data_IF_199625763596
#
_entry.id   IF_199625763596
#
_cell.length_a   1.000
_cell.length_b   1.000
_cell.length_c   1.000
_cell.angle_alpha   90.00
_cell.angle_beta   90.00
_cell.angle_gamma   90.00
#
_symmetry.space_group_name_H-M   'P 1'
#
loop_
_entity.id
_entity.type
_entity.pdbx_description
1 polymer ?
#
# COMPACT_ATOMS: atom_id res chain seq x y z
N UNK A 1 -6.69 19.20 -14.07
CA UNK A 1 -5.97 20.34 -13.64
C UNK A 1 -6.51 21.19 -12.89
N UNK A 2 -7.34 22.23 -13.42
CA UNK A 2 -7.82 23.22 -12.98
C UNK A 2 -9.01 22.79 -11.66
N UNK A 3 -9.34 21.42 -11.50
CA UNK A 3 -10.80 21.26 -10.44
C UNK A 3 -9.63 21.10 -9.35
N UNK A 4 -8.43 20.08 -9.27
CA UNK A 4 -7.59 19.92 -8.39
C UNK A 4 -7.00 20.93 -7.91
N UNK A 5 -6.61 21.87 -8.69
CA UNK A 5 -5.80 23.77 -8.18
C UNK A 5 -6.96 24.63 -7.15
N UNK A 6 -7.98 24.75 -7.37
CA UNK A 6 -9.16 25.15 -7.35
C UNK A 6 -9.19 24.50 -5.93
N UNK A 7 -9.36 22.74 -5.83
CA UNK A 7 -9.51 21.61 -4.69
C UNK A 7 -8.68 22.07 -3.11
N UNK A 8 -7.21 22.38 -3.96
CA UNK A 8 -6.14 22.92 -3.26
C UNK A 8 -5.85 24.38 -2.35
N UNK A 9 -6.62 25.16 -3.44
CA UNK A 9 -6.70 27.00 -3.19
C UNK A 9 -7.97 26.89 -2.29
N UNK A 10 -9.01 25.90 -1.85
CA UNK A 10 -10.12 25.93 -0.80
C UNK A 10 -9.61 25.21 0.22
N UNK A 11 -9.14 24.46 0.14
CA UNK A 11 -8.03 23.47 1.27
C UNK A 11 -6.84 23.63 1.52
N UNK A 12 -6.37 24.84 1.66
CA UNK A 12 -5.01 24.81 1.24
C UNK A 12 -3.87 24.34 3.18
N UNK A 13 -4.74 25.09 3.81
CA UNK A 13 -4.22 24.60 5.41
C UNK A 13 -4.81 23.10 5.80
N UNK A 14 -5.77 22.64 5.47
CA UNK A 14 -6.15 21.29 5.58
C UNK A 14 -5.45 20.44 5.10
N UNK A 15 -4.84 20.18 3.93
CA UNK A 15 -4.51 19.09 3.15
C UNK A 15 -2.99 19.16 2.60
N UNK A 16 -2.13 17.98 2.12
CA UNK A 16 -1.02 18.29 1.80
C UNK A 16 -0.83 17.35 0.31
N UNK A 17 -1.88 16.35 0.05
CA UNK A 17 -2.20 15.36 -0.81
C UNK A 17 -3.56 15.84 -1.69
N UNK A 18 -4.00 16.00 -2.74
CA UNK A 18 -4.87 15.11 -3.73
C UNK A 18 -5.08 13.76 -4.36
N UNK A 19 -6.18 13.34 -4.90
CA UNK A 19 -6.21 12.14 -5.43
C UNK A 19 -7.12 12.02 -6.55
N UNK A 20 -6.88 11.90 -7.30
CA UNK A 20 -7.91 11.27 -8.49
C UNK A 20 -8.40 9.68 -8.70
N UNK A 21 -9.20 9.80 -9.46
CA UNK A 21 -9.73 8.10 -9.79
C UNK A 21 -9.00 7.80 -11.36
N UNK A 22 -8.69 6.30 -10.98
CA UNK A 22 -8.07 6.03 -12.28
C UNK A 22 -8.59 4.52 -12.90
N UNK A 23 -8.77 4.54 -13.77
CA UNK A 23 -9.15 4.28 -14.58
C UNK A 23 -8.48 3.34 -15.75
N UNK A 24 -8.54 2.13 -15.94
CA UNK A 24 -7.71 1.05 -16.60
C UNK A 24 -7.82 1.30 -18.10
N UNK A 25 -7.20 1.25 -19.14
CA UNK A 25 -7.62 1.25 -20.93
C UNK A 25 -6.75 0.28 -21.23
N UNK A 26 -6.35 -0.05 -22.57
CA UNK A 26 -5.66 -1.12 -23.12
C UNK A 26 -6.13 -2.86 -23.14
N UNK A 27 -5.87 -3.49 -22.73
CA UNK A 27 -5.97 -5.18 -22.60
C UNK A 27 -7.18 -5.27 -21.41
N UNK A 28 -7.00 -4.26 -20.50
CA UNK A 28 -8.02 -4.57 -19.13
C UNK A 28 -8.88 -2.88 -19.28
N UNK A 29 -9.85 -2.82 -19.34
CA UNK A 29 -10.64 -1.47 -19.35
C UNK A 29 -11.12 -1.81 -17.49
N UNK A 30 -12.02 -0.54 -17.45
CA UNK A 30 -12.56 -0.75 -16.33
C UNK A 30 -12.16 0.43 -14.68
N UNK A 31 -12.70 0.48 -13.68
CA UNK A 31 -12.35 0.90 -12.72
C UNK A 31 -11.31 0.35 -11.67
N UNK A 32 -10.24 1.12 -10.68
CA UNK A 32 -9.25 0.81 -10.12
C UNK A 32 -10.05 0.28 -9.11
N UNK A 33 -9.45 -0.48 -7.96
CA UNK A 33 -10.51 -1.10 -6.99
C UNK A 33 -10.60 -0.31 -5.77
N UNK A 34 -9.82 0.92 -5.87
CA UNK A 34 -9.77 2.14 -4.84
C UNK A 34 -10.67 3.24 -4.98
N UNK A 35 -10.85 3.36 -6.62
CA UNK A 35 -11.87 3.95 -6.91
C UNK A 35 -13.17 4.35 -6.13
N UNK A 36 -13.58 3.46 -5.23
CA UNK A 36 -14.89 3.47 -4.31
C UNK A 36 -14.79 4.52 -3.42
N UNK A 37 -13.83 5.52 -2.88
CA UNK A 37 -13.47 6.59 -2.48
C UNK A 37 -14.03 7.38 -2.99
N UNK A 38 -14.06 7.78 -3.86
CA UNK A 38 -14.52 8.83 -4.90
C UNK A 38 -16.00 8.75 -5.26
N UNK A 39 -16.68 8.91 -4.11
CA UNK A 39 -18.52 8.96 -4.73
C UNK A 39 -18.83 10.13 -4.67
N UNK A 40 -17.88 11.66 -3.55
CA UNK A 40 -18.16 12.42 -4.09
C UNK A 40 -16.85 13.32 -4.04
N UNK A 41 -16.62 14.57 -4.65
CA UNK A 41 -15.52 15.86 -3.97
C UNK A 41 -15.48 16.47 -2.90
N UNK A 42 -14.07 16.06 -2.04
CA UNK A 42 -13.89 16.80 -0.47
C UNK A 42 -12.96 16.03 -0.03
N UNK A 43 -12.67 16.58 1.57
CA UNK A 43 -11.78 15.95 2.26
C UNK A 43 -12.34 14.64 3.22
N UNK A 44 -11.24 13.49 2.60
CA UNK A 44 -11.31 12.49 3.92
C UNK A 44 -10.25 12.69 4.91
N UNK A 45 -11.05 12.23 5.90
CA UNK A 45 -10.16 12.18 7.59
C UNK A 45 -9.56 10.88 7.74
N UNK A 46 -8.75 10.51 7.52
CA UNK A 46 -7.77 8.91 7.52
C UNK A 46 -8.26 8.45 8.86
N UNK A 47 -8.34 9.00 9.94
CA UNK A 47 -8.58 8.36 11.52
C UNK A 47 -9.82 8.14 11.23
N UNK A 48 -11.20 8.57 10.45
CA UNK A 48 -12.16 8.29 10.52
C UNK A 48 -13.02 7.82 9.46
N UNK A 49 -12.12 7.49 8.61
CA UNK A 49 -11.99 6.46 6.87
C UNK A 49 -10.94 5.99 6.42
N UNK A 50 -10.00 5.09 7.45
CA UNK A 50 -8.32 4.26 7.19
C UNK A 50 -8.69 3.61 6.36
N UNK A 51 -9.49 3.33 5.48
CA UNK A 51 -9.68 2.36 4.51
C UNK A 51 -9.51 3.35 3.25
N UNK A 52 -9.50 4.46 3.03
CA UNK A 52 -9.35 5.56 1.63
C UNK A 52 -7.59 5.48 1.94
N UNK A 53 -7.78 4.84 1.46
CA UNK A 53 -5.53 4.65 1.29
C UNK A 53 -5.06 5.12 0.06
N UNK A 54 -4.09 5.74 -0.34
CA UNK A 54 -3.71 6.24 -1.56
C UNK A 54 -2.53 5.63 -1.58
N UNK A 55 -2.30 4.85 -2.91
CA UNK A 55 -0.14 4.29 -3.01
C UNK A 55 -0.13 4.80 -4.39
N UNK A 56 -0.73 5.44 -5.13
CA UNK A 56 -0.56 5.89 -6.56
C UNK A 56 0.24 7.17 -7.06
N UNK A 57 1.30 7.58 -6.74
CA UNK A 57 1.74 8.62 -7.22
C UNK A 57 1.53 9.45 -8.59
N UNK A 58 1.18 8.63 -9.36
CA UNK A 58 0.50 9.07 -10.86
C UNK A 58 -0.71 9.92 -10.84
N UNK A 59 -1.62 8.96 -9.93
CA UNK A 59 -2.85 9.84 -9.27
C UNK A 59 -2.80 10.62 -8.28
N UNK A 60 -1.86 11.46 -7.81
CA UNK A 60 -1.79 11.64 -6.49
C UNK A 60 -0.93 13.19 -6.70
N UNK A 61 -1.54 14.53 -6.42
CA UNK A 61 -1.17 15.88 -6.42
C UNK A 61 -0.59 16.15 -4.90
N UNK A 62 0.74 16.75 -4.86
CA UNK A 62 1.03 17.52 -3.71
C UNK A 62 1.51 18.76 -3.29
N UNK A 63 1.40 19.58 -2.68
CA UNK A 63 1.86 21.11 -2.15
C UNK A 63 3.45 20.66 -2.09
N UNK A 64 3.82 21.44 -2.75
CA UNK A 64 5.51 21.51 -3.13
C UNK A 64 6.35 21.28 -1.38
N UNK A 65 5.81 22.54 -0.63
CA UNK A 65 6.06 22.90 0.62
C UNK A 65 5.95 21.63 1.52
N UNK A 66 4.99 20.79 1.83
CA UNK A 66 4.73 19.72 2.08
C UNK A 66 5.59 18.30 2.09
N UNK A 67 6.17 18.53 0.69
CA UNK A 67 7.52 17.13 0.71
C UNK A 67 8.70 17.80 1.40
N UNK A 68 9.08 19.29 1.30
CA UNK A 68 9.79 19.23 2.24
C UNK A 68 11.51 18.43 1.91
N UNK A 69 11.74 17.79 2.73
CA UNK A 69 13.20 16.67 2.55
C UNK A 69 12.92 15.42 2.42
N UNK A 70 11.17 15.11 1.84
CA UNK A 70 10.85 13.27 1.67
C UNK A 70 11.29 13.44 0.40
N UNK A 71 12.04 12.33 0.02
CA UNK A 71 12.59 11.52 -1.31
C UNK A 71 12.12 10.46 -1.24
N UNK A 72 11.73 10.08 -2.81
CA UNK A 72 11.59 8.75 -3.34
C UNK A 72 12.69 7.57 -2.73
N UNK A 73 12.55 6.54 -2.30
CA UNK A 73 13.48 5.71 -1.53
C UNK A 73 13.88 4.80 -2.71
N UNK A 74 14.98 5.08 -3.53
CA UNK A 74 15.76 4.31 -4.05
C UNK A 74 16.41 3.27 -4.11
N UNK A 75 15.94 2.27 -3.03
CA UNK A 75 16.24 1.17 -3.04
C UNK A 75 15.06 0.62 -3.23
N UNK A 76 13.98 0.75 -3.25
CA UNK A 76 12.65 0.19 -3.95
C UNK A 76 12.27 0.26 -5.28
N UNK A 77 12.62 -1.22 -5.85
CA UNK A 77 12.22 -1.16 -7.25
C UNK A 77 10.67 -1.12 -7.95
N UNK A 78 9.60 -1.18 -6.96
CA UNK A 78 8.35 -0.87 -6.66
C UNK A 78 8.03 -0.52 -5.19
N UNK A 79 6.69 0.32 -5.00
CA UNK A 79 5.99 0.58 -4.10
C UNK A 79 6.87 2.01 -3.28
N UNK A 80 7.65 2.48 -4.20
CA UNK A 80 8.35 3.82 -4.02
C UNK A 80 7.25 4.77 -3.69
N UNK A 81 6.63 4.91 -4.82
CA UNK A 81 5.31 6.06 -4.86
C UNK A 81 4.50 5.80 -3.39
N UNK A 82 4.40 4.53 -3.47
CA UNK A 82 3.09 4.52 -2.46
C UNK A 82 3.85 4.41 -0.72
N UNK A 83 5.24 4.25 -0.68
CA UNK A 83 6.10 4.92 0.59
C UNK A 83 6.07 6.19 0.41
N UNK A 84 6.39 7.30 -0.52
CA UNK A 84 6.55 8.61 -0.34
C UNK A 84 4.75 9.08 -0.35
N UNK A 85 3.88 8.95 -1.04
CA UNK A 85 2.72 9.06 -0.45
C UNK A 85 2.30 9.31 1.14
N UNK A 86 2.53 8.23 1.37
CA UNK A 86 2.17 7.81 2.33
C UNK A 86 2.99 8.05 4.19
N UNK A 87 4.03 8.70 4.08
CA UNK A 87 4.53 9.50 4.66
C UNK A 87 4.31 11.19 4.32
N UNK A 88 3.81 11.70 3.37
CA UNK A 88 2.98 13.13 3.66
C UNK A 88 1.56 12.37 4.18
N UNK A 89 1.08 11.68 4.06
CA UNK A 89 -0.33 11.35 4.41
C UNK A 89 -0.45 11.76 6.06
N UNK A 90 0.71 10.67 6.48
CA UNK A 90 1.04 11.01 7.69
C UNK A 90 0.92 12.37 8.69
N UNK A 91 1.45 13.59 8.02
CA UNK A 91 1.58 14.62 8.41
C UNK A 91 0.15 14.85 8.90
N UNK A 92 -1.15 15.22 8.24
CA UNK A 92 -2.14 16.36 8.78
C UNK A 92 -3.44 14.82 8.99
N UNK A 93 -3.14 13.28 8.51
CA UNK A 93 -4.37 12.77 7.73
C UNK A 93 -5.81 12.69 7.40
N UNK A 94 -4.93 13.78 6.54
CA UNK A 94 -5.97 14.42 5.43
C UNK A 94 -5.74 13.63 4.06
N UNK A 95 -6.91 13.35 3.42
CA UNK A 95 -6.80 13.20 1.67
C UNK A 95 -7.59 13.98 0.99
N UNK A 96 -7.58 14.62 -0.45
CA UNK A 96 -8.13 15.27 -0.90
C UNK A 96 -8.63 14.58 -1.69
N UNK A 97 -10.16 14.48 -2.09
CA UNK A 97 -10.57 13.35 -3.13
C UNK A 97 -11.49 14.69 -4.23
N UNK A 98 -10.80 14.41 -5.63
CA UNK A 98 -11.04 15.19 -6.71
C UNK A 98 -11.73 14.08 -7.81
N UNK A 99 -13.65 14.17 -7.83
CA UNK A 99 -14.04 12.97 -8.66
C UNK A 99 -13.94 12.99 -10.04
N UNK A 100 -13.86 15.00 -10.17
CA UNK A 100 -14.14 14.88 -12.28
C UNK A 100 -12.37 14.66 -12.52
N UNK A 101 -11.72 14.83 -11.73
CA UNK A 101 -10.14 14.15 -12.31
C UNK A 101 -10.45 12.27 -12.84
N UNK A 102 -9.38 12.16 -13.98
CA UNK A 102 -8.97 11.05 -14.32
C UNK A 102 -7.81 11.07 -14.51
N UNK A 103 -6.82 10.05 -13.91
CA UNK A 103 -5.87 9.09 -14.34
C UNK A 103 -6.21 7.73 -15.10
N UNK A 104 -5.53 7.48 -16.38
CA UNK A 104 -5.39 7.04 -17.38
C UNK A 104 -4.64 5.63 -17.06
N UNK A 105 -4.32 4.49 -16.30
CA UNK A 105 -3.33 3.63 -16.29
C UNK A 105 -3.49 2.65 -17.20
N UNK A 106 -2.60 2.17 -18.05
CA UNK A 106 -2.47 1.51 -19.52
C UNK A 106 -1.64 -0.11 -19.16
N UNK A 107 -2.80 -0.88 -19.47
CA UNK A 107 -2.55 -2.22 -19.26
C UNK A 107 -2.00 -2.84 -20.57
N UNK A 108 -1.12 -3.88 -20.69
CA UNK A 108 -0.39 -4.26 -21.93
C UNK A 108 -0.79 -5.53 -21.77
N UNK A 109 -1.08 -6.08 -22.93
CA UNK A 109 -0.68 -7.72 -23.30
C UNK A 109 0.14 -8.20 -22.99
N UNK A 110 1.35 -7.61 -23.45
CA UNK A 110 2.67 -8.23 -23.43
C UNK A 110 2.97 -8.34 -21.93
N UNK A 111 2.47 -8.04 -20.83
CA UNK A 111 2.79 -7.51 -19.51
C UNK A 111 4.43 -7.56 -18.84
N UNK A 112 4.73 -6.64 -20.23
CA UNK A 112 6.20 -5.77 -19.94
C UNK A 112 6.31 -4.88 -18.74
N UNK A 113 5.58 -4.63 -18.33
CA UNK A 113 5.31 -3.38 -16.76
C UNK A 113 6.61 -4.02 -15.22
N UNK A 114 7.10 -2.62 -15.22
CA UNK A 114 8.12 -3.09 -14.25
C UNK A 114 7.47 -3.76 -12.84
N UNK A 115 5.62 -3.58 -12.38
CA UNK A 115 5.42 -4.41 -11.73
C UNK A 115 5.37 -5.69 -12.27
N UNK A 116 4.87 -6.12 -13.25
CA UNK A 116 5.32 -7.60 -14.64
C UNK A 116 6.20 -8.36 -13.54
N UNK A 117 7.43 -7.63 -13.99
CA UNK A 117 8.87 -8.49 -13.39
C UNK A 117 9.44 -8.28 -12.35
N UNK A 118 8.60 -7.70 -11.35
CA UNK A 118 8.89 -7.38 -9.90
C UNK A 118 8.92 -8.80 -9.20
N UNK A 119 7.72 -9.20 -9.53
CA UNK A 119 7.57 -10.57 -8.46
C UNK A 119 8.07 -11.77 -8.54
N UNK A 120 9.02 -11.59 -10.08
CA UNK A 120 10.14 -12.75 -10.54
C UNK A 120 11.54 -12.12 -9.52
N UNK A 121 11.26 -11.14 -9.13
CA UNK A 121 12.89 -10.55 -8.18
C UNK A 121 13.05 -10.56 -7.03
N UNK A 122 14.46 -11.04 -5.55
CA UNK A 122 14.48 -11.40 -5.02
C UNK A 122 14.05 -9.76 -4.00
N UNK A 123 14.28 -8.46 -4.48
CA UNK A 123 13.83 -7.00 -4.42
C UNK A 123 12.21 -7.18 -4.05
N UNK A 124 11.43 -8.33 -4.52
CA UNK A 124 9.98 -7.60 -4.34
C UNK A 124 9.55 -8.20 -3.41
N UNK A 125 10.17 -9.98 -2.45
CA UNK A 125 10.26 -10.47 -1.39
C UNK A 125 10.73 -9.82 -0.25
N UNK A 126 12.02 -9.29 -0.25
CA UNK A 126 12.79 -8.85 0.42
C UNK A 126 13.09 -7.42 0.57
N UNK A 127 13.66 -6.49 -0.23
CA UNK A 127 13.75 -5.27 -0.12
C UNK A 127 12.74 -4.95 0.24
N UNK A 128 11.12 -4.94 -0.47
CA UNK A 128 9.58 -4.30 -0.11
C UNK A 128 9.51 -4.22 1.21
N UNK A 129 9.26 -5.42 1.57
CA UNK A 129 9.43 -5.97 3.25
C UNK A 129 10.30 -4.91 3.94
N UNK A 130 11.70 -4.79 4.03
CA UNK A 130 12.46 -4.10 4.75
C UNK A 130 12.17 -2.24 4.42
N UNK A 131 12.33 -2.37 2.85
CA UNK A 131 12.15 -0.87 2.67
C UNK A 131 11.33 0.29 2.53
N UNK A 132 9.73 -0.62 2.42
CA UNK A 132 8.22 -0.33 2.49
C UNK A 132 7.70 -0.44 3.59
N UNK A 133 7.68 -1.84 3.99
CA UNK A 133 6.04 -2.20 5.13
C UNK A 133 6.99 -1.85 6.72
N UNK A 134 8.51 -2.04 6.64
CA UNK A 134 8.89 -1.84 8.20
C UNK A 134 9.20 -0.64 8.22
N UNK A 135 9.66 0.14 6.90
CA UNK A 135 9.49 1.76 7.75
C UNK A 135 8.74 2.10 7.86
N UNK A 136 7.42 2.19 6.80
CA UNK A 136 6.07 2.55 6.77
C UNK A 136 5.45 2.34 8.25
N UNK A 137 6.00 0.95 9.20
CA UNK A 137 5.13 0.97 10.16
C UNK A 137 6.16 1.71 11.25
N UNK A 138 7.34 1.71 10.91
CA UNK A 138 8.64 2.80 11.73
C UNK A 138 7.79 4.28 11.43
N UNK A 139 7.43 4.83 10.83
CA UNK A 139 7.28 6.10 10.54
C UNK A 139 5.50 6.49 11.15
N UNK A 140 4.92 5.67 10.89
CA UNK A 140 3.51 5.79 11.71
C UNK A 140 4.32 5.71 13.61
N UNK A 141 4.82 4.84 14.14
CA UNK A 141 5.36 4.42 15.30
C UNK A 141 5.81 5.86 16.06
N UNK A 142 6.60 6.34 15.44
CA UNK A 142 7.73 6.97 15.77
C UNK A 142 6.98 8.43 15.63
N UNK A 143 5.68 9.01 15.48
CA UNK A 143 4.70 9.43 14.81
C UNK A 143 3.76 9.92 15.92
N UNK A 144 2.97 8.24 16.14
CA UNK A 144 1.98 8.61 16.78
C UNK A 144 1.71 7.72 17.70
N UNK A 145 3.45 6.90 18.28
CA UNK A 145 3.43 5.55 19.16
C UNK A 145 2.77 4.19 18.63
N UNK A 146 1.64 4.39 17.22
CA UNK A 146 1.49 3.24 17.46
C UNK A 146 1.28 2.85 15.75
N UNK A 147 0.71 2.16 14.97
CA UNK A 147 0.65 1.79 13.68
C UNK A 147 -0.72 2.26 13.16
N UNK A 148 -1.25 3.70 12.68
CA UNK A 148 -2.22 4.39 12.41
C UNK A 148 -2.69 3.29 11.74
N UNK A 149 -4.48 2.97 11.50
CA UNK A 149 -5.31 2.00 10.66
C UNK A 149 -5.43 2.30 9.47
N UNK A 150 -5.02 3.80 8.71
CA UNK A 150 -4.83 3.82 8.09
C UNK A 150 -3.55 3.15 7.35
N UNK A 151 -2.48 2.81 7.88
CA UNK A 151 -1.47 2.69 7.80
C UNK A 151 -1.38 0.98 7.42
N UNK A 152 -1.99 0.42 8.24
CA UNK A 152 -2.37 -0.81 8.40
C UNK A 152 -2.78 -1.44 7.20
N UNK A 153 -4.42 -0.56 6.60
CA UNK A 153 -4.68 -0.90 5.20
C UNK A 153 -4.11 -0.67 4.07
N UNK A 154 -3.10 -0.16 3.94
CA UNK A 154 -1.89 0.36 2.66
C UNK A 154 -1.33 -1.00 2.81
N UNK A 155 -0.38 -1.60 4.11
CA UNK A 155 0.23 -2.35 4.24
C UNK A 155 -0.26 -3.66 3.37
N UNK A 156 -1.90 -4.05 4.44
CA UNK A 156 -2.47 -5.25 3.72
C UNK A 156 -3.17 -5.06 2.48
N UNK A 157 -3.47 -3.97 1.71
CA UNK A 157 -3.39 -3.85 0.42
C UNK A 157 -2.14 -4.28 -0.10
N UNK A 158 -1.16 -3.94 0.17
CA UNK A 158 0.50 -4.12 -0.65
C UNK A 158 0.45 -5.88 -0.16
N UNK A 159 0.23 -6.08 0.67
CA UNK A 159 0.84 -7.75 0.79
C UNK A 159 -0.20 -8.84 0.51
N UNK A 160 -1.08 -8.33 -0.26
CA UNK A 160 -2.33 -9.24 -0.39
C UNK A 160 -1.49 -9.36 -1.84
N UNK A 161 -0.75 -8.74 -2.74
CA UNK A 161 -0.60 -9.23 -4.43
C UNK A 161 0.47 -10.85 -3.60
N UNK A 162 1.71 -10.38 -2.48
CA UNK A 162 2.12 -11.72 -2.01
C UNK A 162 1.94 -12.76 -1.53
N UNK A 163 0.72 -12.46 -0.79
CA UNK A 163 -0.36 -13.97 -0.96
C UNK A 163 -0.90 -14.57 -1.69
N UNK A 164 -1.15 -13.70 -2.95
CA UNK A 164 -1.51 -14.33 -4.04
C UNK A 164 -0.50 -15.27 -5.00
N UNK A 165 0.99 -14.91 -4.29
CA UNK A 165 1.84 -15.81 -5.43
C UNK A 165 2.18 -17.62 -4.92
N UNK A 166 1.75 -18.59 -5.53
CA UNK A 166 1.79 -19.58 -5.17
C UNK A 166 3.19 -20.59 -5.29
N UNK A 167 4.00 -20.08 -5.84
CA UNK A 167 5.86 -20.32 -5.70
C UNK A 167 6.72 -19.19 -5.81
N UNK A 168 7.58 -19.38 -4.77
CA UNK A 168 8.83 -18.69 -4.86
C UNK A 168 9.95 -19.44 -4.36
N UNK A 169 10.09 -20.22 -4.28
CA UNK A 169 11.66 -21.53 -4.24
C UNK A 169 12.32 -21.09 -5.69
N UNK A 170 12.00 -20.75 -6.49
CA UNK A 170 13.00 -20.58 -7.33
C UNK A 170 13.27 -18.94 -7.99
N UNK A 171 13.25 -18.92 -6.84
CA UNK A 171 13.41 -17.23 -6.53
C UNK A 171 14.65 -16.61 -5.02
N UNK A 172 13.80 -17.51 -4.51
CA UNK A 172 14.77 -17.20 -3.01
C UNK A 172 15.29 -18.38 -2.71
N UNK A 173 15.92 -18.58 -1.51
CA UNK A 173 16.55 -19.69 -0.94
C UNK A 173 15.86 -20.36 0.10
N UNK A 174 15.89 -20.90 0.62
CA UNK A 174 15.38 -22.13 1.79
C UNK A 174 15.24 -21.05 3.14
N UNK A 175 16.72 -21.01 3.18
CA UNK A 175 16.95 -19.61 4.71
C UNK A 175 16.19 -17.93 4.14
N UNK A 176 16.15 -17.62 2.80
CA UNK A 176 15.71 -16.34 2.39
C UNK A 176 13.69 -16.52 2.73
N UNK A 177 13.29 -17.76 2.05
CA UNK A 177 11.75 -17.90 2.36
C UNK A 177 11.23 -17.68 4.19
N UNK A 178 12.65 -18.86 5.15
CA UNK A 178 12.21 -18.53 6.69
C UNK A 178 12.24 -16.74 6.82
N UNK A 179 13.49 -16.16 6.28
CA UNK A 179 13.09 -15.24 7.11
C UNK A 179 12.21 -13.91 6.69
N UNK A 180 11.63 -14.39 5.16
CA UNK A 180 10.45 -13.39 4.82
C UNK A 180 8.83 -14.23 5.64
N UNK A 181 9.18 -15.13 6.03
CA UNK A 181 7.77 -15.52 6.94
C UNK A 181 8.03 -15.09 8.71
N UNK A 182 8.97 -14.89 8.76
CA UNK A 182 9.31 -14.40 9.93
C UNK A 182 8.69 -12.65 9.79
N UNK A 183 9.38 -12.20 8.81
CA UNK A 183 8.85 -10.67 8.74
C UNK A 183 7.52 -10.60 8.43
N UNK A 184 6.80 -11.58 7.58
CA UNK A 184 5.51 -11.27 7.59
C UNK A 184 4.56 -11.56 9.14
N UNK A 185 4.82 -12.62 9.83
CA UNK A 185 4.22 -12.64 11.10
C UNK A 185 4.59 -11.35 11.52
N UNK A 186 5.93 -10.74 11.46
CA UNK A 186 5.89 -9.49 12.27
C UNK A 186 5.08 -8.10 11.70
N UNK A 187 4.81 -8.17 10.67
CA UNK A 187 4.09 -7.18 9.55
C UNK A 187 2.11 -7.06 10.64
N UNK A 188 2.19 -8.80 10.22
CA UNK A 188 0.64 -9.05 10.48
C UNK A 188 0.48 -9.05 12.00
N UNK A 189 1.45 -9.14 12.73
CA UNK A 189 1.05 -8.69 14.08
C UNK A 189 0.53 -7.12 14.60
N UNK A 190 1.34 -6.46 13.40
CA UNK A 190 0.63 -4.89 13.03
C UNK A 190 -0.46 -4.23 12.88
N UNK A 191 -1.23 -5.28 12.45
CA UNK A 191 -2.31 -5.29 11.40
C UNK A 191 -3.70 -5.37 12.55
N UNK A 192 -4.12 -4.77 12.82
CA UNK A 192 -5.97 -5.13 13.54
C UNK A 192 -6.61 -6.47 12.78
N UNK A 193 -7.17 -7.22 13.24
CA UNK A 193 -7.93 -8.35 12.89
C UNK A 193 -8.77 -7.96 11.65
N UNK A 194 -9.95 -7.08 12.15
CA UNK A 194 -10.69 -6.29 11.22
C UNK A 194 -10.26 -6.02 9.95
N UNK A 195 -9.19 -5.46 9.68
CA UNK A 195 -8.44 -4.80 8.54
C UNK A 195 -8.11 -5.83 8.11
N UNK A 196 -7.39 -7.14 8.58
CA UNK A 196 -7.28 -8.07 7.40
C UNK A 196 -8.84 -8.99 6.93
N UNK A 197 -9.45 -8.81 7.67
CA UNK A 197 -10.96 -9.05 7.59
C UNK A 197 -12.29 -8.68 6.75
N UNK A 198 -11.41 -6.94 6.51
CA UNK A 198 -12.49 -6.03 5.44
C UNK A 198 -11.46 -6.22 4.52
N UNK A 199 -10.43 -7.00 3.64
CA UNK A 199 -10.11 -6.63 2.84
C UNK A 199 -10.97 -7.14 1.87
N UNK A 200 -11.57 -6.39 1.05
CA UNK A 200 -12.57 -7.32 -0.33
C UNK A 200 -12.10 -7.83 -1.04
N UNK A 201 -10.33 -7.64 -1.55
CA UNK A 201 -10.00 -8.08 -2.84
C UNK A 201 -9.29 -9.85 -2.09
N UNK A 202 -9.44 -10.01 -1.18
CA UNK A 202 -8.78 -11.26 -0.44
C UNK A 202 -9.91 -12.55 0.10
N UNK A 203 -9.70 -13.74 -0.62
CA UNK A 203 -10.85 -15.10 -0.30
C UNK A 203 -10.86 -15.33 0.72
N UNK A 204 -12.15 -15.87 1.50
CA UNK A 204 -11.94 -15.98 2.88
C UNK A 204 -10.99 -17.38 3.20
N UNK A 205 -10.52 -18.07 2.29
CA UNK A 205 -9.57 -19.02 2.34
C UNK A 205 -8.30 -18.69 2.54
N UNK A 206 -7.72 -17.64 2.23
CA UNK A 206 -6.86 -16.80 2.26
C UNK A 206 -6.63 -15.82 3.34
N UNK A 207 -7.82 -15.40 3.65
CA UNK A 207 -7.69 -14.67 5.17
C UNK A 207 -7.53 -15.73 6.88
N UNK A 208 -8.23 -16.71 5.94
CA UNK A 208 -7.89 -18.16 7.56
C UNK A 208 -6.53 -18.32 7.52
N UNK A 209 -5.64 -18.12 6.36
CA UNK A 209 -4.36 -18.57 6.12
C UNK A 209 -3.98 -17.45 6.98
N UNK A 210 -3.90 -16.17 6.84
CA UNK A 210 -3.18 -14.87 7.06
C UNK A 210 -3.44 -14.75 8.53
N UNK A 211 -4.65 -15.24 9.02
CA UNK A 211 -4.89 -15.42 10.34
C UNK A 211 -3.97 -16.08 11.27
N UNK A 212 -3.86 -17.97 10.26
CA UNK A 212 -3.11 -18.93 11.02
C UNK A 212 -1.81 -18.83 11.08
N UNK A 213 -1.13 -17.40 10.00
CA UNK A 213 0.33 -17.27 10.31
C UNK A 213 0.37 -16.11 11.11
N UNK A 214 -0.36 -15.44 11.42
CA UNK A 214 -0.36 -13.82 12.58
C UNK A 214 -0.36 -14.75 13.71
N UNK A 215 -1.32 -15.80 14.16
CA UNK A 215 -1.57 -15.88 15.32
C UNK A 215 -0.80 -17.56 16.06
N UNK A 216 -0.40 -18.67 14.99
CA UNK A 216 0.61 -19.44 14.81
C UNK A 216 1.47 -19.59 14.63
N UNK A 217 2.03 -18.95 13.38
CA UNK A 217 3.16 -19.00 12.79
C UNK A 217 4.46 -18.94 12.94
N UNK A 218 4.31 -18.36 14.77
CA UNK A 218 5.78 -18.59 15.20
C UNK A 218 6.25 -20.00 15.72
N UNK A 219 4.86 -20.30 16.23
CA UNK A 219 4.78 -22.02 16.95
C UNK A 219 5.33 -22.65 15.73
N UNK A 220 4.55 -22.65 14.96
CA UNK A 220 4.76 -23.56 13.23
C UNK A 220 6.04 -23.44 13.19
N UNK A 221 6.89 -21.94 13.28
CA UNK A 221 8.54 -22.31 12.67
C UNK A 221 9.42 -22.54 13.44
N UNK A 222 9.06 -22.62 14.62
CA UNK A 222 9.74 -23.47 16.15
C UNK A 222 9.77 -24.87 16.29
N UNK A 223 8.71 -25.02 15.17
CA UNK A 223 8.39 -26.55 15.11
C UNK A 223 9.07 -27.09 14.04
N UNK A 224 9.00 -26.67 13.06
CA UNK A 224 9.58 -27.17 11.85
C UNK A 224 11.08 -27.60 11.78
N UNK A 225 11.55 -28.87 12.21
CA UNK A 225 12.73 -29.43 12.02
C UNK A 225 13.34 -29.17 10.12
N UNK A 226 14.34 -28.64 10.30
CA UNK A 226 14.55 -28.32 8.68
C UNK A 226 15.94 -29.44 8.56
#
# INVERSE_FOLDING_TARGET
>A
FRDVYNFFEKHYSEIDVVSIPIYYFGSQKGNHPLNFKFKKTGVADLSKQPEFIQLSGPSSFFKAEAIGDIKFNVKLQTAEDAFFVNQLLLNKLKLGLVKSGSYFYRKFEAKNSLLDYSSKTKGYYISRIKQFHFKLIYCSKKKYGEVLKFIQYVLMYDLQWLFKIKKINHILSHDEIHELYINLIFILQNIDDDVIYNQKNIQNQLKTHIFFLKYLGNDYLANCDY
#
